data_IF_195809489883
#
_entry.id   IF_195809489883
#
_cell.length_a   1.000
_cell.length_b   1.000
_cell.length_c   1.000
_cell.angle_alpha   90.00
_cell.angle_beta   90.00
_cell.angle_gamma   90.00
#
_symmetry.space_group_name_H-M   'P 1'
#
loop_
_entity.id
_entity.type
_entity.pdbx_description
1 polymer ?
#
# COMPACT_ATOMS: atom_id res chain seq x y z
N UNK A 1 16.76 -3.79 -24.14
CA UNK A 1 17.63 -3.39 -23.66
C UNK A 1 16.83 -2.37 -22.55
N UNK A 2 17.00 -3.05 -20.86
CA UNK A 2 16.05 -1.74 -19.71
C UNK A 2 16.94 -0.28 -20.22
N UNK A 3 15.91 0.88 -19.96
CA UNK A 3 17.17 2.49 -20.56
C UNK A 3 17.55 2.06 -19.12
N UNK A 4 18.44 2.94 -19.21
CA UNK A 4 19.77 3.55 -18.31
C UNK A 4 18.87 4.37 -17.25
N UNK A 5 17.89 4.95 -17.61
CA UNK A 5 17.05 5.42 -16.56
C UNK A 5 16.35 4.11 -15.17
N UNK A 6 15.63 2.70 -15.89
CA UNK A 6 15.36 2.16 -15.10
C UNK A 6 16.26 1.73 -14.58
N UNK A 7 17.69 1.47 -14.85
CA UNK A 7 19.02 0.75 -13.93
C UNK A 7 18.68 2.03 -12.74
N UNK A 8 19.11 3.30 -12.98
CA UNK A 8 19.44 4.45 -12.17
C UNK A 8 18.66 4.71 -11.13
N UNK A 9 17.04 4.52 -11.86
CA UNK A 9 15.93 4.61 -10.67
C UNK A 9 15.93 3.01 -9.87
N UNK A 10 16.17 2.46 -10.47
CA UNK A 10 16.50 1.08 -9.50
C UNK A 10 17.75 1.23 -8.57
N UNK A 11 18.92 1.82 -8.72
CA UNK A 11 20.25 2.15 -8.40
C UNK A 11 19.82 3.43 -7.16
N UNK A 12 18.80 3.95 -7.67
CA UNK A 12 18.54 5.28 -6.46
C UNK A 12 17.94 4.99 -5.60
N UNK A 13 16.76 3.96 -5.62
CA UNK A 13 15.89 3.38 -4.93
C UNK A 13 16.16 1.70 -4.29
N UNK A 14 17.12 1.31 -5.03
CA UNK A 14 18.41 0.74 -3.94
C UNK A 14 19.65 0.72 -4.06
N UNK A 15 20.29 0.63 -3.45
CA UNK A 15 21.78 1.18 -3.06
C UNK A 15 22.46 2.37 -3.28
N UNK A 16 21.85 3.29 -2.28
CA UNK A 16 23.00 4.18 -2.62
C UNK A 16 23.90 4.21 -1.04
N UNK A 17 25.20 3.52 -1.32
CA UNK A 17 26.03 3.11 -0.69
C UNK A 17 26.56 4.80 -0.06
N UNK A 18 25.92 5.23 0.89
CA UNK A 18 27.15 5.88 1.69
C UNK A 18 26.60 6.25 3.20
N UNK A 19 27.09 5.14 4.24
CA UNK A 19 26.95 4.59 5.69
C UNK A 19 25.79 4.32 6.21
N UNK A 20 26.00 3.05 5.94
CA UNK A 20 25.89 1.72 6.81
C UNK A 20 25.36 2.21 8.00
N UNK A 21 23.90 2.33 8.40
CA UNK A 21 22.80 2.02 9.78
C UNK A 21 21.75 2.02 8.87
N UNK A 22 20.67 0.97 8.87
CA UNK A 22 19.83 1.07 8.84
C UNK A 22 18.91 0.40 7.47
N UNK A 23 19.47 -0.66 7.68
CA UNK A 23 19.08 -1.87 6.73
C UNK A 23 18.16 -2.70 7.81
N UNK A 24 17.71 -1.67 8.80
CA UNK A 24 17.07 -2.57 10.02
C UNK A 24 15.69 -3.60 9.56
N UNK A 25 15.99 -4.74 9.16
CA UNK A 25 14.65 -5.64 8.77
C UNK A 25 13.97 -5.45 9.39
N UNK A 26 12.49 -6.08 9.24
CA UNK A 26 11.77 -6.19 10.09
C UNK A 26 12.03 -7.34 11.05
N UNK A 27 11.72 -6.70 12.50
CA UNK A 27 12.59 -7.35 13.60
C UNK A 27 12.07 -8.96 13.69
N UNK A 28 13.29 -10.15 13.54
CA UNK A 28 12.79 -11.50 13.39
C UNK A 28 11.94 -11.88 14.68
N UNK A 29 12.49 -10.68 16.18
CA UNK A 29 12.13 -11.64 17.35
C UNK A 29 10.21 -10.84 17.21
N UNK A 30 9.04 -11.73 17.46
CA UNK A 30 8.51 -10.93 18.32
C UNK A 30 8.44 -9.71 19.29
N UNK A 31 7.49 -8.56 18.67
CA UNK A 31 7.16 -7.30 19.23
C UNK A 31 7.06 -7.89 20.33
N UNK A 32 7.67 -6.92 21.34
CA UNK A 32 7.52 -6.59 23.08
C UNK A 32 6.18 -6.26 23.26
N UNK A 33 5.75 -5.34 22.38
CA UNK A 33 3.93 -4.70 22.56
C UNK A 33 3.17 -5.38 22.04
N UNK A 34 2.42 -5.29 22.46
CA UNK A 34 0.87 -5.58 22.73
C UNK A 34 0.11 -5.86 21.04
N UNK A 35 -0.78 -6.25 20.90
CA UNK A 35 -1.26 -6.55 19.16
C UNK A 35 -2.34 -5.06 19.26
N UNK A 36 -2.17 -4.28 18.17
CA UNK A 36 -3.05 -3.32 18.40
C UNK A 36 -4.39 -3.34 18.55
N UNK A 37 -4.91 -2.39 19.51
CA UNK A 37 -7.01 -2.43 19.24
C UNK A 37 -7.43 -3.02 18.33
N UNK A 38 -8.05 -4.00 17.95
CA UNK A 38 -8.40 -4.28 16.69
C UNK A 38 -9.86 -3.81 17.28
N UNK A 39 -10.74 -3.19 16.24
CA UNK A 39 -12.32 -3.05 16.27
C UNK A 39 -12.37 -4.77 16.78
N UNK A 40 -13.54 -4.68 17.60
CA UNK A 40 -14.02 -5.94 17.97
C UNK A 40 -14.75 -7.16 16.62
N UNK A 41 -13.83 -7.62 16.24
CA UNK A 41 -14.54 -8.32 15.10
C UNK A 41 -15.82 -9.44 15.64
N UNK A 42 -15.94 -9.39 17.07
CA UNK A 42 -17.30 -9.79 17.82
C UNK A 42 -18.51 -9.58 16.33
N UNK A 43 -18.74 -8.85 16.22
CA UNK A 43 -20.02 -8.27 14.97
C UNK A 43 -19.83 -8.89 13.78
N UNK A 44 -18.50 -9.40 13.33
CA UNK A 44 -18.95 -9.89 12.41
C UNK A 44 -18.63 -11.45 11.95
N UNK A 45 -19.48 -12.24 10.85
CA UNK A 45 -19.80 -13.66 10.44
C UNK A 45 -18.31 -13.87 9.24
N UNK A 46 -17.80 -14.59 9.99
CA UNK A 46 -16.22 -15.08 9.33
C UNK A 46 -15.91 -15.98 8.78
N UNK A 47 -15.95 -16.70 7.47
CA UNK A 47 -15.88 -17.91 7.31
C UNK A 47 -13.99 -18.29 7.40
N UNK A 48 -13.71 -19.28 7.91
CA UNK A 48 -12.34 -19.73 8.42
C UNK A 48 -11.92 -20.97 7.46
N UNK A 49 -10.86 -21.05 6.65
CA UNK A 49 -10.45 -22.21 5.92
C UNK A 49 -9.55 -23.05 7.31
N UNK A 50 -9.67 -24.51 7.45
CA UNK A 50 -9.51 -25.32 8.72
C UNK A 50 -7.81 -25.09 8.69
N UNK A 51 -7.26 -24.40 7.76
CA UNK A 51 -5.46 -24.77 7.87
C UNK A 51 -5.36 -23.46 8.04
N UNK A 52 -5.74 -22.79 8.19
CA UNK A 52 -5.62 -20.87 8.48
C UNK A 52 -5.28 -20.79 10.22
N UNK A 53 -4.14 -20.59 10.56
CA UNK A 53 -3.91 -20.64 12.34
C UNK A 53 -5.07 -19.43 12.78
N UNK A 54 -5.41 -19.40 13.64
CA UNK A 54 -6.31 -18.27 14.79
C UNK A 54 -5.81 -17.94 16.02
N UNK A 55 -6.00 -17.02 16.47
CA UNK A 55 -5.08 -16.98 17.82
C UNK A 55 -6.25 -17.33 18.98
N UNK A 56 -5.73 -17.81 19.90
CA UNK A 56 -6.43 -18.57 21.05
C UNK A 56 -7.54 -17.73 21.51
N UNK A 57 -7.79 -16.96 21.59
CA UNK A 57 -8.95 -16.12 21.90
C UNK A 57 -9.36 -14.66 21.22
N UNK A 58 -9.64 -15.00 20.19
CA UNK A 58 -10.76 -13.87 19.23
C UNK A 58 -12.43 -14.74 19.38
N UNK A 59 -12.80 -13.52 19.60
CA UNK A 59 -14.16 -13.50 18.93
C UNK A 59 -14.95 -13.03 17.44
N UNK A 60 -15.33 -13.89 16.91
CA UNK A 60 -16.34 -13.45 15.88
C UNK A 60 -17.09 -14.69 15.28
N UNK A 61 -18.13 -14.66 14.62
CA UNK A 61 -18.78 -15.53 14.58
C UNK A 61 -18.92 -16.42 13.46
N UNK A 62 -18.54 -17.74 13.70
CA UNK A 62 -18.29 -18.41 12.58
C UNK A 62 -19.21 -19.06 11.70
N UNK A 63 -18.51 -19.01 10.59
CA UNK A 63 -19.55 -19.63 8.86
C UNK A 63 -18.90 -20.52 8.34
N UNK A 64 -19.44 -21.46 7.84
CA UNK A 64 -18.99 -22.38 6.88
C UNK A 64 -19.50 -22.57 5.50
N UNK A 65 -19.94 -21.02 5.71
CA UNK A 65 -20.48 -20.99 4.22
C UNK A 65 -19.70 -19.33 3.41
N UNK A 66 -19.65 -19.32 2.76
CA UNK A 66 -18.30 -18.39 2.08
C UNK A 66 -18.84 -17.10 1.93
N UNK A 67 -20.55 -17.53 1.23
CA UNK A 67 -21.34 -16.12 0.87
C UNK A 67 -21.77 -15.69 1.91
N UNK A 68 -22.11 -16.19 3.04
CA UNK A 68 -22.99 -15.66 4.07
C UNK A 68 -21.95 -15.12 5.56
N UNK A 69 -20.84 -14.63 4.97
CA UNK A 69 -19.64 -14.31 5.69
C UNK A 69 -19.60 -12.73 5.36
N UNK A 70 -19.22 -11.93 6.20
CA UNK A 70 -18.76 -10.16 6.16
C UNK A 70 -16.93 -10.59 5.44
N UNK A 71 -16.43 -11.82 5.85
CA UNK A 71 -15.28 -11.97 5.16
C UNK A 71 -14.84 -13.30 4.88
N UNK A 72 -14.34 -13.90 4.20
CA UNK A 72 -13.67 -15.58 4.05
C UNK A 72 -12.39 -15.47 3.81
N UNK A 73 -11.47 -15.91 5.07
CA UNK A 73 -10.02 -16.37 5.10
C UNK A 73 -9.59 -17.95 4.88
N UNK A 74 -8.88 -17.64 3.76
CA UNK A 74 -8.20 -19.25 3.65
C UNK A 74 -6.75 -19.15 3.46
N UNK A 75 -6.39 -20.30 3.47
CA UNK A 75 -4.63 -20.60 3.47
C UNK A 75 -4.49 -20.28 2.00
N UNK A 76 -3.04 -20.69 1.69
CA UNK A 76 -2.82 -20.40 0.56
C UNK A 76 -2.14 -21.32 -0.05
N UNK A 77 -3.31 -22.24 -0.53
CA UNK A 77 -2.96 -23.79 -1.50
C UNK A 77 -3.76 -23.59 -2.90
N UNK A 78 -3.35 -24.25 -3.66
CA UNK A 78 -3.47 -24.29 -4.85
C UNK A 78 -4.99 -24.88 -5.16
N UNK A 79 -5.55 -25.98 -4.15
CA UNK A 79 -6.93 -25.85 -3.66
C UNK A 79 -7.67 -24.86 -3.64
N UNK A 80 -7.52 -23.96 -2.91
CA UNK A 80 -8.25 -23.27 -2.13
C UNK A 80 -8.09 -21.85 -3.45
N UNK A 81 -8.10 -21.66 -4.85
CA UNK A 81 -7.55 -21.10 -5.68
C UNK A 81 -8.88 -20.71 -5.95
N UNK A 82 -9.84 -21.79 -6.90
CA UNK A 82 -11.17 -21.82 -7.73
C UNK A 82 -12.36 -21.22 -6.69
N UNK A 83 -12.49 -21.67 -4.80
CA UNK A 83 -13.63 -21.03 -4.20
C UNK A 83 -12.97 -19.87 -3.61
N UNK A 84 -11.69 -19.18 -3.79
CA UNK A 84 -11.42 -18.08 -3.36
C UNK A 84 -11.97 -16.98 -4.51
N UNK A 85 -11.86 -17.28 -5.93
CA UNK A 85 -12.38 -17.02 -6.95
C UNK A 85 -14.19 -16.34 -7.05
N UNK A 86 -14.27 -17.92 -6.69
CA UNK A 86 -16.28 -17.79 -6.92
C UNK A 86 -16.57 -16.96 -5.85
N UNK A 87 -15.90 -16.71 -4.21
CA UNK A 87 -16.32 -16.19 -3.42
C UNK A 87 -16.05 -14.85 -3.29
N UNK A 88 -14.99 -14.02 -4.37
CA UNK A 88 -14.72 -12.55 -5.13
C UNK A 88 -15.88 -12.37 -6.06
N UNK A 89 -16.37 -13.38 -6.66
CA UNK A 89 -17.21 -12.83 -7.86
C UNK A 89 -19.05 -12.86 -7.14
N UNK A 90 -19.11 -13.22 -6.48
CA UNK A 90 -20.40 -13.57 -5.45
C UNK A 90 -20.35 -12.21 -4.74
N UNK A 91 -19.00 -11.76 -4.32
CA UNK A 91 -19.12 -9.90 -3.80
C UNK A 91 -18.69 -10.15 -2.41
N UNK A 92 -18.40 -11.43 -2.00
CA UNK A 92 -17.42 -11.49 -0.61
C UNK A 92 -16.38 -11.00 -0.71
N UNK A 93 -15.86 -10.13 0.35
CA UNK A 93 -13.85 -9.37 0.87
C UNK A 93 -13.54 -11.21 0.68
N UNK A 94 -12.18 -11.44 0.22
CA UNK A 94 -11.62 -12.43 0.86
C UNK A 94 -10.29 -12.20 1.13
N UNK A 95 -9.74 -12.83 2.27
CA UNK A 95 -8.36 -12.82 2.86
C UNK A 95 -7.36 -13.87 2.72
N UNK A 96 -6.11 -14.08 2.24
CA UNK A 96 -5.27 -14.93 2.17
C UNK A 96 -4.36 -14.69 3.36
N UNK A 97 -3.96 -16.05 4.35
CA UNK A 97 -3.33 -16.33 5.27
C UNK A 97 -2.41 -17.23 5.43
N UNK A 98 -1.31 -16.96 5.39
CA UNK A 98 -0.13 -17.77 5.43
C UNK A 98 1.16 -17.97 4.18
N UNK A 99 2.03 -18.47 3.65
CA UNK A 99 3.21 -18.28 3.66
C UNK A 99 2.51 -18.32 1.80
N UNK A 100 2.88 -17.36 0.98
CA UNK A 100 2.76 -17.27 -0.79
C UNK A 100 0.97 -16.48 -1.16
N UNK A 101 0.67 -16.07 0.18
CA UNK A 101 -0.67 -15.53 -0.06
C UNK A 101 -1.16 -14.81 -1.02
N UNK A 102 -0.11 -13.68 -1.13
CA UNK A 102 -0.12 -12.99 -2.66
C UNK A 102 -0.19 -13.62 -3.80
N UNK A 103 0.55 -14.89 -3.99
CA UNK A 103 0.50 -15.71 -5.32
C UNK A 103 -0.78 -16.43 -5.53
N UNK A 104 -1.31 -17.06 -4.17
CA UNK A 104 -2.66 -17.49 -4.68
C UNK A 104 -3.88 -16.41 -4.42
N UNK A 105 -4.13 -15.29 -4.59
CA UNK A 105 -4.71 -14.38 -4.24
C UNK A 105 -4.52 -14.18 -5.86
N UNK A 106 -3.20 -13.80 -6.65
CA UNK A 106 -3.81 -13.54 -7.87
C UNK A 106 -3.28 -14.49 -8.75
N UNK A 107 -3.37 -15.38 -8.53
CA UNK A 107 -3.94 -16.97 -9.33
C UNK A 107 -5.88 -17.06 -9.31
N UNK A 108 -5.98 -16.35 -8.36
CA UNK A 108 -7.67 -16.16 -8.32
C UNK A 108 -8.47 -15.51 -8.75
N UNK A 109 -7.69 -14.30 -8.89
CA UNK A 109 -8.43 -12.90 -8.78
C UNK A 109 -7.87 -12.77 -10.81
N UNK A 110 -6.99 -13.71 -11.39
CA UNK A 110 -6.99 -14.10 -12.88
C UNK A 110 -7.85 -14.27 -13.42
N UNK A 111 -8.85 -15.45 -13.43
CA UNK A 111 -10.18 -15.70 -13.71
C UNK A 111 -11.40 -14.74 -14.01
N UNK A 112 -11.28 -13.71 -12.73
CA UNK A 112 -12.60 -13.02 -12.55
C UNK A 112 -12.40 -11.18 -13.67
N UNK A 113 -13.83 -11.50 -14.52
CA UNK A 113 -14.01 -10.43 -15.01
C UNK A 113 -14.22 -8.76 -14.06
N UNK A 114 -13.10 -8.60 -13.64
CA UNK A 114 -13.30 -7.04 -12.90
C UNK A 114 -11.32 -6.73 -12.94
N UNK A 115 -11.63 -5.45 -12.93
CA UNK A 115 -9.97 -4.45 -12.63
C UNK A 115 -9.88 -4.98 -12.01
N UNK A 116 -8.48 -4.92 -11.26
CA UNK A 116 -7.66 -4.87 -10.26
C UNK A 116 -6.18 -4.32 -10.10
N UNK A 117 -5.50 -3.45 -9.10
CA UNK A 117 -3.94 -3.56 -8.97
C UNK A 117 -3.49 -4.07 -7.77
N UNK A 118 -2.29 -4.51 -8.20
CA UNK A 118 -1.46 -5.08 -7.30
C UNK A 118 -0.17 -3.98 -6.88
N UNK A 119 -0.26 -3.39 -5.62
CA UNK A 119 0.98 -2.59 -5.29
C UNK A 119 2.52 -2.87 -5.36
N UNK A 120 2.77 -4.15 -5.79
CA UNK A 120 3.92 -4.75 -6.05
C UNK A 120 3.80 -5.90 -6.41
N UNK A 121 4.42 -6.40 -7.64
CA UNK A 121 4.25 -7.56 -8.69
C UNK A 121 5.45 -8.82 -7.99
N UNK A 122 6.70 -8.29 -6.74
CA UNK A 122 7.82 -8.69 -6.52
C UNK A 122 7.69 -9.61 -5.21
N UNK A 123 6.25 -9.19 -4.35
CA UNK A 123 6.78 -9.76 -2.94
C UNK A 123 6.18 -10.70 -2.28
N UNK A 124 5.32 -11.47 -3.86
CA UNK A 124 4.56 -12.85 -3.73
C UNK A 124 5.58 -14.00 -2.44
N UNK A 125 6.59 -14.20 -2.34
CA UNK A 125 6.84 -15.28 -1.74
C UNK A 125 7.49 -14.56 -0.08
N UNK A 126 7.32 -13.57 0.41
CA UNK A 126 7.66 -13.23 1.50
C UNK A 126 6.05 -12.39 2.25
N UNK A 127 5.01 -12.37 1.08
CA UNK A 127 3.95 -11.84 1.80
C UNK A 127 3.28 -13.05 2.49
N UNK A 128 2.37 -12.44 3.51
CA UNK A 128 1.81 -13.37 4.55
C UNK A 128 0.55 -13.30 5.05
N UNK A 129 0.24 -12.10 4.55
CA UNK A 129 -1.48 -12.05 4.65
C UNK A 129 -1.63 -10.87 3.66
N UNK A 130 -2.64 -11.19 2.79
CA UNK A 130 -3.43 -10.59 1.27
C UNK A 130 -4.62 -10.36 1.76
N UNK A 131 -5.41 -9.61 1.08
CA UNK A 131 -6.99 -9.21 1.34
C UNK A 131 -7.07 -8.59 -0.57
N UNK A 132 -8.25 -8.95 -0.99
CA UNK A 132 -9.36 -8.35 -2.19
C UNK A 132 -11.06 -8.05 -1.53
N UNK A 133 -11.28 -7.24 -2.05
CA UNK A 133 -12.49 -6.54 -1.39
C UNK A 133 -13.18 -6.21 -2.52
N UNK A 134 -14.16 -6.52 -3.08
CA UNK A 134 -15.11 -6.54 -4.03
C UNK A 134 -15.50 -4.70 -3.91
N UNK A 135 -15.85 -4.32 -5.30
CA UNK A 135 -16.15 -2.81 -5.57
C UNK A 135 -16.98 -2.82 -6.96
N UNK A 136 -18.34 -3.59 -6.69
CA UNK A 136 -18.96 -3.30 -8.48
C UNK A 136 -18.05 -4.30 -9.29
N UNK A 137 -17.49 -3.64 -10.34
CA UNK A 137 -16.67 -4.11 -11.64
C UNK A 137 -15.19 -4.35 -10.87
N UNK A 138 -14.99 -4.18 -9.45
CA UNK A 138 -13.44 -4.11 -9.38
C UNK A 138 -13.12 -4.73 -8.18
N UNK A 139 -11.60 -4.55 -8.08
CA UNK A 139 -11.27 -5.64 -6.76
C UNK A 139 -10.35 -4.60 -5.88
N UNK A 140 -10.63 -4.04 -5.09
CA UNK A 140 -9.62 -3.06 -4.26
C UNK A 140 -8.45 -4.36 -3.34
N UNK A 141 -7.09 -4.32 -3.79
CA UNK A 141 -6.12 -5.43 -2.96
C UNK A 141 -5.64 -4.50 -1.65
N UNK A 142 -5.05 -5.21 -1.03
CA UNK A 142 -4.86 -4.95 0.33
C UNK A 142 -3.47 -6.24 0.62
N UNK A 143 -1.91 -5.54 0.65
CA UNK A 143 -0.82 -6.37 1.27
C UNK A 143 -0.69 -5.83 2.76
N UNK A 144 -0.29 -6.81 3.50
CA UNK A 144 -0.12 -6.24 5.22
C UNK A 144 1.04 -7.16 5.74
N UNK A 145 2.24 -5.86 5.60
CA UNK A 145 3.49 -5.75 5.56
C UNK A 145 4.02 -6.32 7.38
N UNK A 146 4.83 -7.09 8.50
CA UNK A 146 5.05 -7.24 9.35
C UNK A 146 3.60 -7.57 10.03
N UNK A 147 3.13 -8.71 9.50
CA UNK A 147 2.12 -9.19 10.10
C UNK A 147 2.57 -10.21 10.53
N UNK A 148 2.54 -10.66 11.85
CA UNK A 148 2.46 -12.03 12.30
C UNK A 148 1.45 -12.67 12.53
N UNK A 149 1.48 -13.57 12.08
CA UNK A 149 0.19 -14.94 11.89
C UNK A 149 -0.06 -15.56 13.24
N UNK A 150 -0.71 -16.16 14.20
CA UNK A 150 -1.96 -15.64 13.95
C UNK A 150 -2.59 -14.52 14.77
N UNK A 151 -1.45 -13.77 15.28
CA UNK A 151 -1.86 -12.80 16.18
C UNK A 151 -1.98 -11.49 15.86
N UNK A 152 -2.19 -11.50 14.69
CA UNK A 152 -2.43 -10.11 14.29
C UNK A 152 -3.48 -10.11 12.92
N UNK A 153 -3.93 -11.39 12.97
CA UNK A 153 -4.86 -11.44 11.76
C UNK A 153 -6.15 -10.82 12.30
N UNK A 154 -6.74 -10.54 13.61
CA UNK A 154 -7.85 -9.64 13.75
C UNK A 154 -7.62 -8.33 12.91
N UNK A 155 -6.49 -8.25 13.60
CA UNK A 155 -6.48 -6.29 13.12
C UNK A 155 -6.28 -6.11 11.84
N UNK A 156 -5.61 -7.40 10.98
CA UNK A 156 -5.51 -7.20 9.36
C UNK A 156 -6.41 -7.17 8.72
N UNK A 157 -7.91 -8.16 9.21
CA UNK A 157 -9.15 -8.06 8.85
C UNK A 157 -10.13 -6.78 8.91
N UNK A 158 -9.51 -6.15 10.20
CA UNK A 158 -10.38 -4.88 10.84
C UNK A 158 -9.54 -3.89 9.29
N UNK A 159 -8.72 -3.80 9.36
CA UNK A 159 -8.47 -3.12 7.90
C UNK A 159 -8.55 -3.31 6.62
N UNK A 160 -8.85 -4.87 6.67
CA UNK A 160 -9.29 -5.29 5.10
C UNK A 160 -10.50 -4.43 5.33
N UNK A 161 -11.49 -4.93 5.94
CA UNK A 161 -12.75 -4.50 5.80
C UNK A 161 -13.31 -2.75 6.02
N UNK A 162 -13.05 -2.37 7.40
CA UNK A 162 -12.80 -0.80 7.39
C UNK A 162 -11.48 -0.24 7.46
N UNK A 163 -11.17 0.27 6.13
CA UNK A 163 -9.64 0.67 6.11
C UNK A 163 -9.86 2.68 6.56
N UNK A 164 -8.92 2.62 7.50
CA UNK A 164 -9.26 4.32 7.81
C UNK A 164 -9.49 5.33 6.50
N UNK A 165 -9.77 6.07 6.36
CA UNK A 165 -10.19 6.93 5.13
C UNK A 165 -9.11 8.33 5.39
N UNK A 166 -8.03 8.07 4.61
CA UNK A 166 -7.03 9.03 5.03
C UNK A 166 -7.35 10.43 3.96
N UNK A 167 -7.25 11.83 4.42
CA UNK A 167 -6.72 13.23 3.65
C UNK A 167 -5.83 13.39 3.65
N UNK A 168 -5.51 13.96 2.19
CA UNK A 168 -4.40 14.43 2.10
C UNK A 168 -4.33 15.59 3.19
N UNK A 169 -3.18 15.72 3.64
CA UNK A 169 -2.14 17.00 4.40
C UNK A 169 -2.25 17.75 3.77
N UNK A 170 -1.70 17.59 2.50
CA UNK A 170 -1.54 18.54 1.35
C UNK A 170 -1.89 18.27 0.13
N UNK A 171 -2.86 18.78 -0.46
CA UNK A 171 -3.82 18.64 -1.37
C UNK A 171 -3.01 18.63 -2.65
N UNK A 172 -3.38 18.09 -3.56
CA UNK A 172 -2.40 17.97 -5.30
C UNK A 172 -3.43 18.72 -6.02
N UNK A 173 -3.33 20.15 -5.63
CA UNK A 173 -3.99 20.87 -6.80
C UNK A 173 -3.70 21.30 -7.76
N UNK A 174 -2.52 20.77 -8.14
CA UNK A 174 -2.22 21.09 -9.68
C UNK A 174 -2.48 20.18 -10.82
N UNK A 175 -3.16 18.79 -10.56
CA UNK A 175 -3.86 18.07 -11.41
C UNK A 175 -5.21 17.79 -11.21
N UNK A 176 -5.62 18.81 -11.72
CA UNK A 176 -7.41 17.98 -11.87
C UNK A 176 -7.64 17.07 -12.05
N UNK A 177 -8.38 16.35 -12.16
CA UNK A 177 -9.09 15.05 -12.75
C UNK A 177 -9.88 15.63 -13.79
N UNK A 178 -10.49 15.25 -14.94
CA UNK A 178 -11.75 15.53 -15.88
C UNK A 178 -13.08 14.84 -14.84
N UNK A 179 -14.04 15.20 -15.39
CA UNK A 179 -15.35 14.96 -14.99
C UNK A 179 -16.03 13.54 -15.59
N UNK A 180 -15.17 13.32 -16.17
CA UNK A 180 -15.58 11.68 -16.45
C UNK A 180 -14.51 11.09 -16.66
N UNK A 181 -14.24 10.28 -15.49
CA UNK A 181 -13.14 9.26 -15.23
C UNK A 181 -13.77 7.68 -14.70
N UNK A 182 -13.47 6.85 -14.99
CA UNK A 182 -13.47 5.31 -14.50
C UNK A 182 -12.35 4.75 -13.90
N UNK A 183 -12.40 4.70 -12.18
CA UNK A 183 -11.42 4.14 -11.66
C UNK A 183 -11.25 2.93 -11.90
N UNK A 184 -9.51 2.60 -11.76
CA UNK A 184 -9.73 0.63 -12.03
C UNK A 184 -9.40 -0.17 -10.80
N UNK A 185 -9.45 0.58 -9.40
CA UNK A 185 -9.32 0.37 -7.93
C UNK A 185 -8.56 0.60 -7.58
N UNK A 186 -8.04 0.20 -6.40
CA UNK A 186 -6.81 1.09 -5.14
C UNK A 186 -6.50 -0.41 -4.77
N UNK A 187 -4.93 -0.29 -4.72
CA UNK A 187 -3.99 -1.02 -3.84
C UNK A 187 -3.19 -0.33 -3.14
N UNK A 188 -3.42 -1.01 -1.85
CA UNK A 188 -2.58 -0.84 -0.65
C UNK A 188 -1.95 -1.80 0.13
N UNK A 189 -0.68 -0.77 0.77
CA UNK A 189 0.19 -1.45 1.77
C UNK A 189 0.25 -1.13 2.98
N UNK A 190 -0.09 -1.58 3.81
CA UNK A 190 -0.34 -1.14 5.25
C UNK A 190 0.97 -2.16 6.01
N UNK A 191 1.58 -1.44 7.46
CA UNK A 191 2.33 -1.99 7.86
C UNK A 191 2.86 -1.63 9.18
N UNK A 192 3.51 -1.97 9.47
CA UNK A 192 4.72 -1.48 10.73
C UNK A 192 5.46 -2.12 10.93
N UNK A 193 6.49 -1.48 11.74
CA UNK A 193 8.16 -1.65 12.36
C UNK A 193 8.18 -1.53 13.73
N UNK A 194 9.41 -1.75 14.13
CA UNK A 194 9.45 -1.61 15.29
C UNK A 194 9.38 -0.36 16.09
N UNK A 195 9.54 0.79 15.37
CA UNK A 195 9.40 2.28 15.74
C UNK A 195 7.63 2.45 15.25
N UNK A 196 7.62 2.60 14.34
CA UNK A 196 6.16 2.58 14.08
C UNK A 196 5.28 2.26 12.69
N UNK A 197 4.38 3.12 12.41
CA UNK A 197 3.39 2.25 11.25
C UNK A 197 3.56 3.34 9.87
N UNK A 198 2.85 2.41 9.07
CA UNK A 198 2.96 3.23 7.60
C UNK A 198 2.01 2.53 6.32
N UNK A 199 1.25 3.10 5.44
CA UNK A 199 -0.02 2.90 5.16
C UNK A 199 0.67 3.45 3.24
N UNK A 200 0.53 2.96 2.14
CA UNK A 200 0.56 3.31 0.88
C UNK A 200 -0.44 2.91 0.61
N UNK A 201 -1.29 3.60 -0.30
CA UNK A 201 -2.37 3.89 -1.16
C UNK A 201 -2.17 4.27 -2.46
N UNK A 202 -2.34 3.33 -3.71
CA UNK A 202 -2.54 3.89 -5.30
C UNK A 202 -4.09 3.63 -5.69
N UNK A 203 -4.13 4.37 -6.07
CA UNK A 203 -5.86 3.98 -6.74
C UNK A 203 -5.66 5.13 -8.45
N UNK A 204 -5.97 4.00 -9.60
CA UNK A 204 -5.72 4.87 -10.90
C UNK A 204 -6.59 4.45 -11.17
N UNK A 205 -6.97 5.58 -12.22
CA UNK A 205 -8.11 6.74 -12.77
C UNK A 205 -7.60 6.92 -14.38
N UNK A 206 -8.68 5.86 -15.14
CA UNK A 206 -8.86 6.04 -16.48
C UNK A 206 -9.67 7.13 -17.17
N UNK A 207 -9.12 8.58 -17.94
CA UNK A 207 -10.47 9.21 -18.41
C UNK A 207 -10.41 9.03 -20.30
N UNK A 208 -11.44 8.67 -20.60
CA UNK A 208 -12.02 8.68 -21.89
C UNK A 208 -11.87 9.74 -22.98
N UNK A 209 -10.26 10.14 -23.07
CA UNK A 209 -10.39 11.41 -24.36
C UNK A 209 -10.22 11.26 -25.39
N UNK A 210 -11.07 11.79 -26.72
CA UNK A 210 -11.27 11.24 -27.98
C UNK A 210 -10.12 11.12 -28.72
N UNK A 211 -8.75 11.43 -28.58
CA UNK A 211 -7.46 11.47 -29.08
C UNK A 211 -6.20 10.73 -28.22
N UNK A 212 -6.30 10.58 -26.93
CA UNK A 212 -5.16 9.58 -26.45
C UNK A 212 -6.01 9.62 -25.14
N UNK A 213 -6.21 8.07 -24.48
CA UNK A 213 -6.52 8.18 -23.43
C UNK A 213 -5.43 8.48 -21.48
N UNK A 214 -5.56 9.82 -20.97
CA UNK A 214 -4.87 9.44 -20.28
C UNK A 214 -5.22 8.58 -18.76
N UNK A 215 -4.15 8.52 -18.07
CA UNK A 215 -4.08 7.87 -16.58
C UNK A 215 -3.58 8.45 -15.52
N UNK A 216 -4.40 8.71 -14.33
CA UNK A 216 -4.54 9.53 -13.57
C UNK A 216 -3.92 7.95 -12.50
N UNK A 217 -2.92 8.88 -11.83
CA UNK A 217 -2.02 7.97 -10.71
C UNK A 217 -1.98 8.74 -9.45
N UNK A 218 -3.06 8.23 -8.64
CA UNK A 218 -3.11 8.87 -7.20
C UNK A 218 -2.32 7.87 -5.74
N UNK A 219 -1.30 8.37 -5.26
CA UNK A 219 -0.37 7.79 -4.58
C UNK A 219 -0.76 8.56 -3.42
N UNK A 220 -1.33 7.99 -1.93
CA UNK A 220 -1.35 8.57 -0.36
C UNK A 220 0.15 7.57 0.15
N UNK A 221 0.63 8.06 0.90
CA UNK A 221 1.67 7.59 2.14
C UNK A 221 1.51 8.42 3.22
N UNK A 222 0.39 7.41 4.12
CA UNK A 222 0.08 7.90 5.77
C UNK A 222 1.25 7.03 6.56
N UNK A 223 2.48 8.10 7.28
CA UNK A 223 3.23 8.03 8.18
C UNK A 223 2.62 8.44 9.85
N UNK A 224 2.40 7.49 10.62
CA UNK A 224 2.45 7.67 11.88
C UNK A 224 3.44 7.03 12.82
N UNK A 225 3.65 7.75 13.97
CA UNK A 225 4.75 7.83 15.09
C UNK A 225 3.72 7.56 16.67
N UNK A 226 4.46 7.08 17.30
CA UNK A 226 4.56 6.70 18.78
C UNK A 226 3.15 6.17 19.25
N UNK A 227 2.37 5.82 20.39
CA UNK A 227 0.99 5.02 20.32
C UNK A 227 0.05 4.90 19.14
N UNK A 228 0.14 6.20 18.96
CA UNK A 228 -1.01 5.74 17.03
C UNK A 228 -0.56 4.63 16.48
N UNK A 229 0.54 3.96 16.25
CA UNK A 229 1.44 2.87 16.04
C UNK A 229 1.72 1.37 16.44
N UNK A 230 1.07 1.58 17.59
CA UNK A 230 2.17 0.44 18.40
C UNK A 230 3.86 0.56 18.81
N UNK A 231 4.33 1.70 18.36
CA UNK A 231 5.60 1.61 17.95
C UNK A 231 6.07 2.77 19.08
N UNK A 232 7.48 2.52 19.20
CA UNK A 232 8.16 3.37 20.17
C UNK A 232 8.21 4.90 20.13
N UNK A 233 7.63 5.62 21.57
CA UNK A 233 7.44 7.13 21.28
C UNK A 233 8.72 8.10 21.06
N UNK A 234 9.84 7.23 21.28
CA UNK A 234 11.31 8.40 20.57
C UNK A 234 10.87 8.43 19.64
N UNK A 235 10.96 7.73 18.68
CA UNK A 235 10.74 8.13 16.94
C UNK A 235 9.35 8.95 16.44
N UNK A 236 9.81 9.85 15.63
CA UNK A 236 8.62 10.59 14.81
C UNK A 236 8.59 10.59 13.91
N UNK A 237 8.20 10.85 12.81
CA UNK A 237 8.27 11.46 11.72
C UNK A 237 8.41 11.83 11.07
N UNK A 238 9.37 11.93 10.24
CA UNK A 238 10.33 12.82 10.01
C UNK A 238 10.80 13.11 7.95
N UNK A 239 9.64 12.12 7.38
CA UNK A 239 9.85 12.56 6.21
C UNK A 239 8.70 11.19 5.27
N UNK A 240 8.50 11.62 4.47
CA UNK A 240 8.11 10.64 3.20
C UNK A 240 8.52 11.20 1.91
N UNK A 241 8.79 10.24 0.98
CA UNK A 241 9.24 10.36 -0.46
C UNK A 241 8.36 9.13 -0.94
N UNK A 242 7.74 9.99 -2.17
CA UNK A 242 6.99 9.62 -3.50
C UNK A 242 7.42 9.74 -4.42
N UNK A 243 7.81 8.34 -4.94
CA UNK A 243 8.41 8.39 -6.26
C UNK A 243 7.59 7.25 -7.18
N UNK A 244 7.93 7.73 -8.43
CA UNK A 244 7.26 6.23 -9.46
C UNK A 244 7.95 6.55 -10.65
N UNK A 245 7.96 5.53 -11.62
CA UNK A 245 8.55 5.64 -12.77
C UNK A 245 7.75 5.19 -13.74
N UNK A 246 7.38 5.85 -14.93
CA UNK A 246 6.30 5.63 -15.79
C UNK A 246 7.07 4.91 -17.11
N UNK A 247 6.72 3.65 -17.66
CA UNK A 247 6.98 3.44 -19.34
C UNK A 247 6.04 4.12 -20.30
N UNK A 248 4.88 4.77 -19.76
CA UNK A 248 4.03 6.00 -20.62
C UNK A 248 4.82 7.61 -19.85
N UNK A 249 4.02 8.44 -21.02
CA UNK A 249 4.75 9.72 -20.91
C UNK A 249 4.15 10.41 -20.09
N UNK A 250 5.16 11.20 -18.72
CA UNK A 250 4.56 11.94 -17.39
C UNK A 250 4.08 13.31 -17.93
N UNK A 251 2.97 13.27 -18.47
CA UNK A 251 2.72 14.78 -18.43
C UNK A 251 2.13 16.15 -17.48
N UNK A 252 1.80 15.64 -16.27
CA UNK A 252 1.20 16.51 -15.05
C UNK A 252 1.73 15.61 -13.83
N UNK A 253 2.16 16.81 -12.88
CA UNK A 253 2.46 16.04 -11.41
C UNK A 253 2.01 17.00 -10.74
N UNK A 254 1.49 16.78 -8.85
CA UNK A 254 1.03 17.68 -7.98
C UNK A 254 1.70 16.80 -6.84
N UNK A 255 1.29 17.58 -6.08
CA UNK A 255 1.37 19.12 -5.58
C UNK A 255 2.89 19.25 -6.13
N UNK A 256 3.47 20.55 -6.31
CA UNK A 256 4.13 21.35 -6.88
C UNK A 256 5.56 21.62 -5.29
N UNK A 257 6.68 22.37 -5.85
CA UNK A 257 7.04 22.79 -4.63
C UNK A 257 6.22 23.58 -3.60
N UNK A 258 6.35 23.35 -2.82
CA UNK A 258 5.36 24.55 -1.52
C UNK A 258 5.79 24.31 -0.11
N UNK A 259 5.39 24.73 0.50
CA UNK A 259 5.60 25.00 2.04
C UNK A 259 4.10 25.71 2.70
N UNK A 260 3.69 24.83 3.36
CA UNK A 260 2.55 24.89 3.91
C UNK A 260 2.62 24.24 5.75
N UNK A 261 1.85 24.75 6.71
CA UNK A 261 1.52 24.76 8.11
C UNK A 261 0.94 23.65 7.30
N UNK A 262 0.98 22.08 7.67
CA UNK A 262 2.45 21.74 8.25
C UNK A 262 3.29 20.75 7.67
N UNK A 263 3.13 21.24 6.36
CA UNK A 263 4.63 20.18 5.45
C UNK A 263 5.07 21.33 4.67
N UNK A 264 6.97 20.93 4.46
CA UNK A 264 6.92 21.30 3.55
C UNK A 264 7.37 20.16 1.98
N UNK A 265 6.90 20.81 0.98
CA UNK A 265 7.04 19.60 -0.23
C UNK A 265 7.79 20.13 -0.97
N UNK A 266 8.35 19.38 -1.40
CA UNK A 266 9.88 19.47 -2.68
C UNK A 266 9.66 18.46 -3.66
N UNK A 267 8.99 19.13 -4.68
CA UNK A 267 9.14 18.59 -6.47
C UNK A 267 10.29 18.22 -6.62
N UNK A 268 10.68 16.98 -7.19
CA UNK A 268 12.31 16.79 -7.59
C UNK A 268 12.30 15.73 -8.87
N UNK A 269 10.61 15.65 -9.63
CA UNK A 269 10.32 15.59 -10.36
C UNK A 269 10.97 15.39 -11.67
N UNK A 270 11.23 14.63 -12.23
CA UNK A 270 11.70 14.90 -14.44
C UNK A 270 10.92 13.96 -15.09
N UNK A 271 9.86 15.03 -15.55
CA UNK A 271 9.20 14.37 -16.30
C UNK A 271 10.11 14.08 -17.76
N UNK A 272 10.79 14.64 -18.20
CA UNK A 272 11.90 13.98 -19.29
C UNK A 272 12.03 12.67 -19.26
N UNK A 273 12.59 12.03 -18.02
CA UNK A 273 12.60 11.02 -17.94
C UNK A 273 11.59 10.30 -17.21
N UNK A 274 10.13 10.29 -17.56
CA UNK A 274 8.99 10.23 -16.95
C UNK A 274 8.79 9.73 -15.57
N UNK A 275 9.68 10.46 -14.41
CA UNK A 275 9.85 9.80 -13.30
C UNK A 275 9.37 11.11 -12.38
N UNK A 276 8.51 10.85 -11.52
CA UNK A 276 7.62 11.76 -10.76
C UNK A 276 8.92 11.18 -9.23
N UNK A 277 8.72 12.12 -8.38
CA UNK A 277 9.37 12.45 -7.29
C UNK A 277 9.07 13.53 -6.61
N UNK A 278 8.45 13.00 -5.37
CA UNK A 278 8.15 14.52 -4.00
C UNK A 278 8.49 13.87 -2.80
N UNK A 279 9.53 15.03 -1.81
CA UNK A 279 9.74 14.76 -1.05
C UNK A 279 8.85 15.63 0.10
N UNK A 280 7.76 14.97 1.18
CA UNK A 280 7.40 15.94 2.21
C UNK A 280 8.01 15.66 3.17
N UNK A 281 8.17 16.81 4.17
CA UNK A 281 8.74 16.62 5.00
C UNK A 281 7.85 18.08 6.72
N UNK A 282 8.15 17.25 7.74
CA UNK A 282 6.87 18.06 8.72
C UNK A 282 7.64 18.95 8.91
N UNK A 283 6.88 20.23 9.35
CA UNK A 283 6.75 21.57 10.23
C UNK A 283 6.55 21.20 11.57
N UNK A 284 5.42 21.01 11.70
CA UNK A 284 4.95 21.11 12.61
C UNK A 284 5.14 20.06 13.81
N UNK A 285 4.87 20.24 15.36
CA UNK A 285 4.77 18.73 15.47
C UNK A 285 3.38 17.72 16.15
N UNK A 286 2.42 18.30 15.27
CA UNK A 286 1.32 17.66 14.98
C UNK A 286 1.32 16.59 13.77
N UNK A 287 2.34 17.23 12.90
CA UNK A 287 2.66 16.54 11.60
C UNK A 287 3.87 15.56 12.32
N UNK A 288 4.76 15.79 13.06
CA UNK A 288 6.20 14.92 12.93
C UNK A 288 5.25 13.74 14.13
N UNK A 289 3.79 13.99 14.74
CA UNK A 289 3.18 12.59 15.10
C UNK A 289 2.57 11.98 14.09
N UNK A 290 2.31 12.58 12.97
CA UNK A 290 1.72 11.77 11.49
C UNK A 290 1.40 12.53 10.60
N UNK A 291 1.57 12.15 9.42
CA UNK A 291 0.72 12.80 7.90
C UNK A 291 0.82 12.02 7.03
N UNK A 292 -0.24 12.34 6.06
CA UNK A 292 -0.17 11.57 4.42
C UNK A 292 0.44 12.97 3.29
N UNK A 293 1.29 11.93 3.12
CA UNK A 293 1.86 12.83 1.97
C UNK A 293 0.85 11.89 0.61
N UNK A 294 0.80 12.72 -0.62
CA UNK A 294 -0.35 12.36 -1.42
C UNK A 294 0.36 12.88 -2.58
N UNK A 295 0.59 12.21 -3.47
CA UNK A 295 0.77 12.25 -5.15
C UNK A 295 -0.41 12.29 -6.05
N UNK A 296 -0.05 12.78 -7.28
CA UNK A 296 -1.09 12.64 -8.49
C UNK A 296 0.06 12.90 -9.69
N UNK A 297 -0.12 11.74 -10.51
CA UNK A 297 0.32 12.31 -11.83
C UNK A 297 -0.30 12.05 -12.92
N UNK A 298 -0.34 12.29 -13.91
CA UNK A 298 -1.37 12.33 -15.07
C UNK A 298 -0.41 11.86 -15.89
N UNK A 299 -0.50 10.34 -16.54
CA UNK A 299 0.53 9.70 -17.26
C UNK A 299 -0.54 9.17 -19.08
N UNK A 300 0.38 9.30 -19.87
CA UNK A 300 -0.22 9.14 -21.18
C UNK A 300 0.46 8.27 -21.98
N UNK A 301 -0.19 6.90 -21.80
CA UNK A 301 0.55 5.43 -22.20
C UNK A 301 0.42 6.01 -24.07
N UNK A 302 1.31 4.92 -24.40
CA UNK A 302 1.63 4.91 -26.16
C UNK A 302 -0.11 4.03 -26.66
N UNK A 303 -0.33 3.51 -25.21
CA UNK A 303 -1.20 2.24 -25.82
C UNK A 303 -1.93 1.66 -24.18
N UNK A 304 -3.37 1.90 -23.77
CA UNK A 304 -3.98 1.29 -22.78
C UNK A 304 -4.72 0.19 -22.91
N UNK A 305 -3.54 -1.16 -23.34
CA UNK A 305 -4.26 -2.21 -23.22
C UNK A 305 -4.75 -3.18 -22.13
N UNK A 306 -4.36 -4.44 -21.97
CA UNK A 306 -5.25 -5.05 -20.79
C UNK A 306 -4.30 -5.00 -19.68
N UNK A 307 -3.33 -4.60 -19.43
CA UNK A 307 -2.17 -4.23 -18.44
C UNK A 307 -2.14 -2.66 -18.22
N UNK A 308 -2.14 -2.16 -17.31
CA UNK A 308 -1.17 -1.01 -16.67
C UNK A 308 0.01 -0.78 -16.05
N UNK A 309 1.46 -0.66 -16.02
CA UNK A 309 2.34 -0.73 -15.08
C UNK A 309 3.04 0.29 -14.72
N UNK A 310 3.69 0.57 -13.57
CA UNK A 310 5.14 1.47 -13.24
C UNK A 310 5.79 1.14 -11.77
N UNK A 311 6.69 1.72 -11.97
CA UNK A 311 7.86 1.20 -11.05
C UNK A 311 7.56 2.14 -9.74
N UNK A 312 7.50 1.92 -8.51
CA UNK A 312 6.73 2.75 -7.61
C UNK A 312 7.41 2.35 -6.12
N UNK A 313 7.73 3.41 -5.27
CA UNK A 313 8.45 3.12 -3.76
C UNK A 313 7.62 4.27 -3.63
N UNK A 314 6.90 3.78 -1.94
CA UNK A 314 6.87 5.29 -1.15
C UNK A 314 7.90 4.95 0.16
N UNK A 315 8.77 6.19 0.65
CA UNK A 315 10.11 5.92 1.56
C UNK A 315 9.20 6.48 2.56
N UNK A 316 9.60 6.40 4.14
CA UNK A 316 8.96 6.51 5.45
C UNK A 316 10.09 6.40 6.05
N UNK A 317 10.69 7.44 6.74
CA UNK A 317 11.30 8.09 7.64
C UNK A 317 11.22 8.18 8.77
N UNK A 318 11.70 8.00 10.18
CA UNK A 318 11.38 8.41 11.28
C UNK A 318 12.87 8.49 11.89
N UNK A 319 12.79 9.93 12.63
CA UNK A 319 13.99 9.90 13.51
C UNK A 319 14.06 10.20 15.06
N UNK A 320 14.51 9.74 15.74
CA UNK A 320 14.92 10.47 17.21
C UNK A 320 15.15 11.91 17.75
N UNK A 321 14.36 12.63 17.83
CA UNK A 321 14.92 13.82 18.24
C UNK A 321 15.38 14.35 19.01
N UNK A 322 15.45 13.31 20.00
CA UNK A 322 16.54 13.70 21.21
C UNK A 322 17.95 13.33 20.95
N UNK A 323 18.17 12.87 19.98
CA UNK A 323 19.60 12.58 19.90
C UNK A 323 20.28 13.68 18.34
N UNK A 324 21.68 14.19 18.47
CA UNK A 324 21.57 15.02 17.47
C UNK A 324 23.04 14.32 16.42
N UNK A 325 22.28 13.21 16.80
CA UNK A 325 23.28 12.59 15.11
C UNK A 325 22.34 12.41 14.17
N UNK A 326 22.78 12.38 12.98
CA UNK A 326 21.86 11.84 11.63
C UNK A 326 21.71 10.72 11.62
N UNK A 327 22.62 9.78 12.48
CA UNK A 327 22.26 8.28 12.37
C UNK A 327 21.31 7.45 13.28
N UNK A 328 20.66 8.49 13.82
CA UNK A 328 19.28 7.52 14.79
C UNK A 328 18.04 8.01 13.95
N UNK A 329 18.05 7.02 12.74
CA UNK A 329 17.14 7.13 11.85
C UNK A 329 16.72 5.66 11.58
N UNK A 330 15.18 5.55 11.32
CA UNK A 330 14.52 4.15 11.11
C UNK A 330 13.79 4.69 9.64
N UNK A 331 14.07 3.51 8.40
CA UNK A 331 13.55 3.75 7.12
C UNK A 331 12.65 2.56 7.05
N UNK A 332 11.67 2.76 6.52
CA UNK A 332 11.06 1.57 5.48
C UNK A 332 10.87 1.96 3.94
N UNK A 333 10.52 0.80 3.20
CA UNK A 333 10.70 1.39 1.55
C UNK A 333 9.27 0.57 1.32
N UNK A 334 8.79 0.64 0.28
CA UNK A 334 7.74 0.19 -0.47
C UNK A 334 8.13 -0.52 -2.13
N UNK A 335 9.23 -0.97 -2.39
CA UNK A 335 9.59 -0.78 -4.00
C UNK A 335 8.87 -1.41 -4.47
N UNK A 336 8.47 -1.57 -5.83
CA UNK A 336 7.70 -2.59 -6.61
C UNK A 336 7.35 -2.12 -7.91
N UNK A 337 7.20 -2.75 -8.61
CA UNK A 337 6.78 -2.86 -9.90
C UNK A 337 4.98 -2.72 -9.24
N UNK A 338 4.20 -1.66 -9.91
CA UNK A 338 3.26 -1.70 -9.55
C UNK A 338 2.12 -2.07 -10.57
N UNK A 339 1.14 -2.89 -10.59
CA UNK A 339 0.63 -3.83 -12.21
C UNK A 339 -1.13 -3.45 -11.81
N UNK A 340 -1.89 -2.98 -13.13
CA UNK A 340 -2.86 -3.48 -12.74
C UNK A 340 -3.53 -3.58 -13.81
N UNK A 341 -4.74 -5.04 -13.87
CA UNK A 341 -5.32 -5.54 -14.84
C UNK A 341 -6.55 -4.77 -14.92
N UNK A 342 -6.62 -4.66 -16.40
CA UNK A 342 -8.40 -4.19 -16.90
C UNK A 342 -9.14 -5.06 -17.18
#
# INVERSE_FOLDING_TARGET
>A
MPSRSRRAFLAATGVGLGSLAGCNALSTEPPATSPPPAADLADWTVFVDSQVPLPESVAFDRTNDTTAADVAVFAPTEANVEQIAVTLADGTPVAVAGTDAQWTLVQACRGLDASYGLASSGWSAQTTFVAAVPRGDRLDTHIFVGAELPRDLPWALNETLSPRAQACTVPFEHVELPGDVTPLGTTRIRGRNDVAGFDRRDSVLVADDDDVTPVYVDTSATIWSGEAADGDDRYRADGVVLAAEFDGRLDRIGPGSQTTEPLTVADESDTTDDEARQVFTPETDAARDGFTACSRCRVVPDELGDRFSYLANARFRWRDPRLLRSDDVWSHHTPGEAVWYL
#
